data_IF_675764254061
#
_entry.id   IF_675764254061
#
_cell.length_a   1.000
_cell.length_b   1.000
_cell.length_c   1.000
_cell.angle_alpha   90.00
_cell.angle_beta   90.00
_cell.angle_gamma   90.00
#
_symmetry.space_group_name_H-M   'P 1'
#
loop_
_entity.id
_entity.type
_entity.pdbx_description
1 polymer ?
#
# COMPACT_ATOMS: atom_id res chain seq x y z
N UNK A 1 -3.36 -13.32 -5.63
CA UNK A 1 -2.39 -14.00 -4.95
C UNK A 1 -1.34 -13.60 -4.73
N UNK A 2 -0.98 -12.40 -3.92
CA UNK A 2 0.04 -11.82 -3.82
C UNK A 2 1.07 -12.87 -3.11
N UNK A 3 2.28 -12.69 -3.90
CA UNK A 3 4.02 -13.39 -3.70
C UNK A 3 4.50 -12.73 -2.71
N UNK A 4 4.82 -13.39 -1.17
CA UNK A 4 4.91 -12.95 -0.46
C UNK A 4 6.50 -13.24 -0.84
N UNK A 5 7.38 -11.76 -1.12
CA UNK A 5 8.73 -11.69 -1.15
C UNK A 5 9.01 -12.69 0.53
N UNK A 6 9.47 -13.11 0.32
CA UNK A 6 10.45 -13.62 1.54
C UNK A 6 11.29 -12.82 1.85
N UNK A 7 10.75 -11.63 2.89
CA UNK A 7 12.39 -11.01 3.93
C UNK A 7 12.83 -11.55 4.41
N UNK A 8 13.58 -12.22 4.66
CA UNK A 8 15.03 -11.68 5.62
C UNK A 8 14.86 -10.86 6.90
N UNK A 9 14.51 -11.42 8.08
CA UNK A 9 14.69 -10.80 9.45
C UNK A 9 14.40 -8.90 9.38
N UNK A 10 14.36 -8.04 7.85
CA UNK A 10 14.22 -6.86 7.76
C UNK A 10 13.68 -6.56 6.70
N UNK A 11 12.95 -5.48 7.19
CA UNK A 11 11.59 -5.24 5.93
C UNK A 11 12.31 -4.36 4.82
N UNK A 12 11.75 -3.95 3.99
CA UNK A 12 12.92 -3.29 2.67
C UNK A 12 13.21 -2.11 2.88
N UNK A 13 14.58 -2.06 2.78
CA UNK A 13 15.32 -0.49 3.20
C UNK A 13 15.71 -0.05 1.80
N UNK A 14 15.03 1.48 2.58
CA UNK A 14 15.17 2.66 1.46
C UNK A 14 16.64 3.09 0.78
N UNK A 15 17.02 3.17 0.14
CA UNK A 15 17.82 3.49 -0.81
C UNK A 15 18.81 2.09 -1.20
N UNK A 16 17.79 0.95 -0.89
CA UNK A 16 18.67 -0.21 -1.11
C UNK A 16 17.51 -1.09 -2.26
N UNK A 17 16.39 -0.74 -1.16
CA UNK A 17 14.59 -1.78 -2.03
C UNK A 17 14.34 -0.80 -2.62
N UNK A 18 14.27 0.59 -2.06
CA UNK A 18 13.53 1.29 -3.03
C UNK A 18 14.14 2.78 -2.91
N UNK A 19 13.37 3.95 -3.87
CA UNK A 19 14.72 5.06 -3.58
C UNK A 19 13.98 5.81 -2.39
N UNK A 20 14.69 6.58 -1.85
CA UNK A 20 14.74 7.65 -0.62
C UNK A 20 14.15 9.07 -1.19
N UNK A 21 14.92 9.32 -1.89
CA UNK A 21 14.87 10.84 -2.79
C UNK A 21 14.05 10.89 -3.92
N UNK A 22 13.69 12.07 -4.12
CA UNK A 22 12.86 12.28 -5.75
C UNK A 22 14.16 12.00 -6.73
N UNK A 23 15.62 12.75 -6.31
CA UNK A 23 16.28 12.30 -7.33
C UNK A 23 16.87 10.87 -7.31
N UNK A 24 16.94 10.40 -6.69
CA UNK A 24 17.34 8.31 -6.61
C UNK A 24 16.12 8.16 -7.54
N UNK A 25 14.76 8.28 -7.12
CA UNK A 25 13.74 7.78 -7.84
C UNK A 25 13.87 8.11 -9.33
N UNK A 26 14.15 9.35 -9.98
CA UNK A 26 14.69 9.58 -11.11
C UNK A 26 15.61 9.00 -11.86
N UNK A 27 17.18 8.81 -11.07
CA UNK A 27 17.54 7.88 -11.25
C UNK A 27 17.39 6.33 -11.80
N UNK A 28 16.76 5.73 -10.74
CA UNK A 28 16.45 4.01 -10.96
C UNK A 28 15.20 4.14 -12.07
N UNK A 29 14.50 5.53 -12.29
CA UNK A 29 13.47 4.50 -13.38
C UNK A 29 13.22 5.94 -14.36
N UNK A 30 14.18 6.25 -15.36
CA UNK A 30 14.53 7.02 -16.04
C UNK A 30 13.60 7.04 -17.10
N UNK A 31 12.97 5.33 -17.54
CA UNK A 31 11.85 4.77 -18.56
C UNK A 31 11.84 3.45 -18.30
N UNK A 32 10.32 3.26 -18.95
CA UNK A 32 9.97 1.86 -18.79
C UNK A 32 10.58 0.89 -18.83
N UNK A 33 12.02 0.60 -19.27
CA UNK A 33 12.32 -0.74 -19.57
C UNK A 33 13.28 -1.06 -17.61
N UNK A 34 13.57 0.19 -17.07
CA UNK A 34 13.94 -0.41 -16.08
C UNK A 34 12.78 -0.28 -14.94
N UNK A 35 11.85 0.39 -15.04
CA UNK A 35 10.49 -0.22 -14.34
C UNK A 35 9.94 -1.50 -14.21
N UNK A 36 10.05 -1.91 -15.86
CA UNK A 36 10.29 -3.64 -16.01
C UNK A 36 11.15 -4.47 -15.14
N UNK A 37 11.92 -3.80 -15.27
CA UNK A 37 13.61 -4.98 -14.77
C UNK A 37 13.12 -4.62 -13.47
N UNK A 38 12.75 -3.46 -12.57
CA UNK A 38 12.13 -3.35 -11.08
C UNK A 38 11.19 -4.44 -10.93
N UNK A 39 10.18 -4.60 -11.66
CA UNK A 39 9.45 -5.31 -11.38
C UNK A 39 9.33 -6.26 -11.08
N UNK A 40 10.22 -6.84 -12.43
CA UNK A 40 10.49 -8.47 -12.57
C UNK A 40 11.64 -8.85 -11.65
N UNK A 41 12.29 -8.07 -10.60
CA UNK A 41 13.19 -8.51 -9.89
C UNK A 41 11.97 -8.68 -8.30
N UNK A 42 11.16 -7.81 -8.33
CA UNK A 42 9.76 -8.24 -7.42
C UNK A 42 9.72 -9.03 -7.62
N UNK A 43 8.77 -9.35 -8.72
CA UNK A 43 7.92 -10.58 -9.16
C UNK A 43 8.71 -12.25 -9.33
N UNK A 44 10.23 -12.22 -9.43
CA UNK A 44 10.79 -13.07 -9.49
C UNK A 44 12.17 -12.69 -8.65
N UNK A 45 12.55 -12.72 -7.34
CA UNK A 45 13.61 -12.49 -7.06
C UNK A 45 14.61 -13.70 -6.91
N UNK A 46 14.14 -15.18 -7.00
CA UNK A 46 14.96 -16.10 -7.56
C UNK A 46 15.82 -15.98 -9.02
N UNK A 47 14.79 -15.37 -9.78
CA UNK A 47 14.85 -15.13 -11.03
C UNK A 47 13.23 -15.86 -11.70
N UNK A 48 13.59 -16.32 -12.93
CA UNK A 48 12.02 -16.20 -14.11
C UNK A 48 11.40 -17.52 -13.32
N UNK A 49 10.17 -17.53 -12.93
CA UNK A 49 9.21 -18.65 -12.59
C UNK A 49 8.13 -18.54 -13.72
N UNK A 50 7.77 -19.60 -14.22
CA UNK A 50 6.85 -19.89 -15.14
C UNK A 50 5.81 -20.23 -14.74
N UNK A 51 4.32 -19.39 -14.55
CA UNK A 51 2.96 -19.42 -13.79
C UNK A 51 2.18 -20.61 -14.20
N UNK A 52 2.55 -21.02 -15.61
CA UNK A 52 2.19 -22.36 -16.41
C UNK A 52 3.15 -23.59 -15.90
N UNK A 53 4.05 -23.88 -16.19
CA UNK A 53 4.90 -25.12 -15.94
C UNK A 53 6.11 -25.31 -14.84
N UNK A 54 6.05 -23.97 -13.68
CA UNK A 54 7.12 -24.19 -12.86
C UNK A 54 8.72 -24.19 -13.57
N UNK A 55 8.51 -23.67 -14.90
CA UNK A 55 10.14 -23.86 -15.61
C UNK A 55 11.27 -22.49 -15.00
N UNK A 56 12.22 -22.13 -15.07
CA UNK A 56 13.05 -21.67 -14.33
C UNK A 56 13.83 -20.56 -15.54
N UNK A 57 13.94 -21.19 -16.73
CA UNK A 57 14.38 -20.41 -18.11
C UNK A 57 13.36 -20.01 -19.19
N UNK A 58 13.43 -18.61 -19.20
CA UNK A 58 13.29 -17.82 -20.43
C UNK A 58 13.86 -16.65 -20.92
N UNK A 59 13.48 -16.03 -22.42
CA UNK A 59 13.90 -15.21 -22.87
C UNK A 59 13.00 -14.06 -22.80
N UNK A 60 13.08 -12.76 -23.29
CA UNK A 60 12.52 -11.72 -23.14
C UNK A 60 12.51 -11.26 -24.59
N UNK A 61 10.97 -10.88 -24.59
CA UNK A 61 10.67 -11.12 -26.22
C UNK A 61 10.80 -9.45 -26.68
N UNK A 62 11.22 -9.17 -28.49
CA UNK A 62 11.18 -7.03 -28.13
C UNK A 62 10.09 -6.89 -27.74
N UNK A 63 8.70 -7.60 -27.26
CA UNK A 63 7.05 -6.75 -26.94
C UNK A 63 7.72 -6.91 -25.14
N UNK A 64 8.91 -6.90 -24.91
CA UNK A 64 8.78 -6.88 -23.13
C UNK A 64 8.07 -7.93 -22.21
N UNK A 65 7.64 -9.32 -23.21
CA UNK A 65 7.27 -10.68 -22.85
C UNK A 65 8.82 -11.58 -22.32
N UNK A 66 8.08 -12.64 -21.44
CA UNK A 66 9.17 -13.12 -20.68
C UNK A 66 8.51 -14.31 -21.64
N UNK A 67 9.52 -15.46 -22.38
CA UNK A 67 8.86 -16.66 -22.67
C UNK A 67 9.56 -17.73 -22.59
N UNK A 68 8.84 -18.35 -21.63
CA UNK A 68 9.45 -20.10 -21.43
C UNK A 68 10.08 -20.96 -22.07
N UNK A 69 10.91 -21.32 -22.01
CA UNK A 69 12.11 -22.06 -22.57
C UNK A 69 11.26 -23.75 -23.21
N UNK A 70 10.75 -23.85 -21.83
CA UNK A 70 10.04 -25.33 -21.18
C UNK A 70 9.03 -25.98 -22.23
N UNK A 71 7.50 -24.70 -21.91
CA UNK A 71 6.30 -24.62 -22.61
C UNK A 71 5.91 -23.70 -23.30
N UNK A 72 6.92 -22.42 -24.12
CA UNK A 72 6.84 -21.67 -25.04
C UNK A 72 5.74 -20.69 -24.33
N UNK A 73 4.97 -20.52 -23.42
CA UNK A 73 4.06 -19.24 -23.10
C UNK A 73 4.91 -17.89 -22.49
N UNK A 74 4.47 -16.56 -23.03
CA UNK A 74 4.47 -15.69 -22.83
C UNK A 74 3.76 -15.12 -22.02
N UNK A 75 4.74 -14.14 -20.55
CA UNK A 75 4.08 -14.10 -19.76
C UNK A 75 4.55 -12.42 -19.35
N UNK A 76 3.60 -11.52 -19.18
CA UNK A 76 4.38 -10.20 -18.90
C UNK A 76 4.19 -10.29 -17.48
N UNK A 77 5.47 -9.18 -16.91
CA UNK A 77 5.41 -8.74 -15.97
C UNK A 77 4.68 -8.30 -14.64
N UNK A 78 3.74 -7.44 -15.55
CA UNK A 78 2.56 -6.40 -15.14
C UNK A 78 1.33 -7.67 -15.00
N UNK A 79 1.16 -8.68 -15.71
CA UNK A 79 -0.22 -9.73 -15.44
C UNK A 79 -0.31 -10.05 -14.23
N UNK A 80 -1.47 -9.86 -14.01
CA UNK A 80 -2.40 -10.10 -12.56
C UNK A 80 -1.82 -9.04 -11.40
N UNK A 81 -1.12 -7.96 -12.30
CA UNK A 81 -0.40 -6.85 -11.03
C UNK A 81 -1.63 -5.68 -10.90
N UNK A 82 -1.54 -4.59 -10.30
CA UNK A 82 -2.34 -3.20 -10.36
C UNK A 82 -2.08 -2.68 -11.56
N UNK A 83 -1.05 -2.96 -12.47
CA UNK A 83 -0.46 -2.37 -13.76
C UNK A 83 -1.14 -3.39 -14.95
N UNK A 84 -1.96 -4.64 -14.53
CA UNK A 84 -2.80 -5.75 -15.21
C UNK A 84 -3.27 -4.51 -16.72
N UNK A 85 -3.13 -5.04 -18.00
CA UNK A 85 -3.20 -4.32 -19.12
C UNK A 85 -3.38 -2.71 -18.99
N UNK A 86 -2.27 -2.16 -18.41
CA UNK A 86 -2.20 -0.75 -18.55
C UNK A 86 -1.80 -0.26 -20.24
N UNK A 87 -2.25 0.47 -20.35
CA UNK A 87 -2.28 1.51 -21.84
C UNK A 87 -0.69 2.43 -21.37
N UNK A 88 -0.73 3.03 -20.44
CA UNK A 88 0.01 4.43 -19.67
C UNK A 88 1.27 3.52 -19.07
N UNK A 89 2.35 4.58 -19.73
CA UNK A 89 3.46 4.12 -19.49
C UNK A 89 3.89 3.69 -17.83
N UNK A 90 5.12 3.06 -17.81
CA UNK A 90 4.81 2.61 -16.14
C UNK A 90 5.92 3.76 -15.67
N UNK A 91 6.66 4.24 -16.05
CA UNK A 91 7.34 5.48 -15.65
C UNK A 91 6.20 6.60 -15.05
N UNK A 92 5.03 6.56 -15.63
CA UNK A 92 3.73 7.41 -15.12
C UNK A 92 3.19 6.84 -13.74
N UNK A 93 2.98 5.56 -13.88
CA UNK A 93 2.87 4.85 -12.61
C UNK A 93 3.57 4.93 -12.12
N UNK A 94 4.72 4.57 -11.95
CA UNK A 94 5.86 4.75 -10.74
C UNK A 94 5.92 6.11 -10.24
N UNK A 95 5.69 7.41 -11.09
CA UNK A 95 5.56 8.37 -10.43
C UNK A 95 4.17 8.94 -9.78
N UNK A 96 3.09 8.22 -9.83
CA UNK A 96 2.09 8.01 -8.65
C UNK A 96 2.14 7.18 -7.36
N UNK A 97 3.20 6.28 -8.15
CA UNK A 97 3.39 5.77 -6.45
C UNK A 97 4.20 6.48 -5.96
N UNK A 98 5.35 7.04 -6.41
CA UNK A 98 5.92 7.99 -5.51
C UNK A 98 5.12 9.22 -4.92
N UNK A 99 4.17 10.09 -5.53
CA UNK A 99 3.54 10.95 -5.21
C UNK A 99 2.42 10.31 -4.36
N UNK A 100 2.35 9.63 -4.23
CA UNK A 100 1.10 9.02 -3.26
C UNK A 100 1.67 8.54 -2.04
N UNK A 101 3.22 8.02 -1.83
CA UNK A 101 3.55 7.13 -0.56
C UNK A 101 4.25 8.13 -0.24
N UNK A 102 4.96 9.60 -0.82
CA UNK A 102 6.17 10.26 -0.31
C UNK A 102 5.29 11.45 0.15
N UNK A 103 4.26 11.86 0.35
CA UNK A 103 3.50 13.17 0.46
C UNK A 103 2.72 12.84 1.85
N UNK A 104 3.47 14.01 2.66
CA UNK A 104 2.80 13.58 4.25
C UNK A 104 1.43 13.84 4.24
N UNK A 105 0.66 14.83 3.39
CA UNK A 105 -0.91 14.89 3.40
C UNK A 105 -1.62 14.09 2.53
N UNK A 106 -0.66 13.10 2.03
CA UNK A 106 -1.25 12.28 1.13
C UNK A 106 -1.73 12.67 -0.61
N UNK A 107 -1.74 12.03 -1.16
CA UNK A 107 -2.51 12.48 -2.75
C UNK A 107 -4.05 12.71 -3.12
N UNK A 108 -4.41 13.68 -3.61
CA UNK A 108 -5.63 13.56 -3.85
C UNK A 108 -5.74 13.20 -5.51
N UNK A 109 -6.94 13.05 -5.97
CA UNK A 109 -7.48 12.49 -7.64
C UNK A 109 -7.31 13.66 -8.20
N UNK A 110 -7.60 14.71 -8.28
CA UNK A 110 -7.03 15.95 -9.20
C UNK A 110 -5.61 16.11 -9.05
N UNK A 111 -5.42 16.58 -7.56
CA UNK A 111 -3.18 16.12 -7.65
C UNK A 111 -2.60 15.20 -8.92
N UNK A 112 -2.85 14.25 -8.93
CA UNK A 112 -2.43 13.08 -9.43
C UNK A 112 -2.87 13.60 -10.75
N UNK A 113 -4.30 13.44 -10.98
CA UNK A 113 -4.61 13.74 -12.73
C UNK A 113 -3.51 15.37 -13.20
N UNK A 114 -3.76 16.27 -12.43
CA UNK A 114 -2.72 17.67 -12.96
C UNK A 114 -1.21 17.27 -12.83
N UNK A 115 -0.55 16.64 -11.86
CA UNK A 115 0.99 16.49 -12.07
C UNK A 115 1.10 15.62 -12.83
N UNK A 116 0.32 14.83 -13.23
CA UNK A 116 0.97 13.36 -14.03
C UNK A 116 0.43 13.75 -15.40
N UNK A 117 -0.76 14.46 -16.03
CA UNK A 117 -1.11 15.15 -17.20
C UNK A 117 -1.73 13.43 -17.44
N UNK A 118 -2.81 12.98 -16.79
CA UNK A 118 -3.25 11.96 -16.93
C UNK A 118 -4.68 12.06 -17.87
N UNK A 119 -5.01 11.74 -18.84
CA UNK A 119 -6.21 12.02 -20.01
C UNK A 119 -7.58 12.27 -19.07
N UNK A 120 -8.04 11.82 -17.63
CA UNK A 120 -9.52 12.08 -17.32
C UNK A 120 -8.96 12.02 -15.47
N UNK A 121 -9.87 12.58 -15.06
CA UNK A 121 -9.77 12.58 -13.54
C UNK A 121 -10.29 11.19 -13.23
N UNK A 122 -11.41 10.56 -13.84
CA UNK A 122 -11.36 8.93 -13.52
C UNK A 122 -10.38 8.09 -13.36
N UNK A 123 -9.80 8.49 -14.28
CA UNK A 123 -8.17 7.54 -14.35
C UNK A 123 -7.18 7.48 -12.82
N UNK A 124 -7.19 9.09 -12.89
CA UNK A 124 -6.34 9.08 -11.48
C UNK A 124 -7.21 8.68 -10.09
N UNK A 125 -8.56 9.12 -10.27
CA UNK A 125 -9.15 8.16 -9.44
C UNK A 125 -9.19 6.46 -9.04
N UNK A 126 -9.17 6.27 -10.55
CA UNK A 126 -9.22 4.63 -10.26
C UNK A 126 -7.99 4.28 -9.96
N UNK A 127 -6.97 5.12 -10.59
CA UNK A 127 -5.88 4.83 -9.91
C UNK A 127 -5.32 5.30 -8.38
N UNK A 128 -5.95 5.81 -7.87
CA UNK A 128 -5.94 6.55 -6.41
C UNK A 128 -6.37 4.79 -5.56
N UNK A 129 -7.44 4.42 -6.07
CA UNK A 129 -8.08 3.52 -5.37
C UNK A 129 -7.27 1.82 -5.74
N UNK A 130 -6.86 1.46 -6.54
CA UNK A 130 -5.86 0.96 -6.94
C UNK A 130 -4.86 0.98 -5.50
N UNK A 131 -3.72 1.82 -5.95
CA UNK A 131 -3.14 2.30 -5.03
C UNK A 131 -2.92 2.33 -3.25
N UNK A 132 -4.27 2.47 -2.70
CA UNK A 132 -4.89 2.42 -1.52
C UNK A 132 -5.28 1.19 -1.44
N UNK A 133 -5.28 0.39 -2.26
CA UNK A 133 -5.85 -1.10 -2.03
C UNK A 133 -4.48 -2.04 -1.83
N UNK A 134 -3.59 -1.67 -2.75
CA UNK A 134 -2.16 -2.44 -2.93
C UNK A 134 -1.37 -2.22 -1.80
N UNK A 135 -1.82 -0.55 -0.97
CA UNK A 135 -0.75 -0.75 0.34
C UNK A 135 -1.58 -1.39 1.55
N UNK A 136 -2.52 -1.93 1.27
CA UNK A 136 -3.58 -2.53 2.63
C UNK A 136 -2.98 -4.15 2.50
N UNK A 137 -2.02 -4.50 3.72
CA UNK A 137 -1.43 -5.82 3.51
C UNK A 137 -2.40 -6.59 4.60
N UNK A 138 -2.61 -7.92 4.28
CA UNK A 138 -3.69 -9.03 4.44
C UNK A 138 -2.89 -9.47 5.54
N UNK A 139 -1.56 -9.84 6.02
CA UNK A 139 -1.21 -10.44 6.99
C UNK A 139 -0.35 -9.47 7.89
N UNK A 140 -0.99 -8.06 8.40
CA UNK A 140 -0.58 -7.09 9.36
C UNK A 140 -0.50 -7.68 10.47
N UNK A 141 0.78 -8.06 11.11
CA UNK A 141 1.18 -8.36 12.42
C UNK A 141 0.45 -7.13 13.25
N UNK A 142 -0.53 -7.77 14.52
CA UNK A 142 -0.86 -7.40 15.80
C UNK A 142 0.02 -5.75 16.26
N UNK A 143 -0.81 -4.98 16.78
CA UNK A 143 -0.09 -3.87 17.43
C UNK A 143 0.39 -4.09 18.53
N UNK A 144 1.36 -3.61 19.16
CA UNK A 144 2.02 -3.98 20.55
C UNK A 144 2.71 -2.32 21.07
N UNK A 145 2.35 -2.89 22.66
CA UNK A 145 3.27 -2.35 23.73
C UNK A 145 1.69 -1.04 23.92
N UNK A 146 2.35 -0.18 23.96
CA UNK A 146 1.11 0.47 24.40
C UNK A 146 0.11 1.47 23.14
N UNK A 147 -1.08 0.69 23.20
CA UNK A 147 -1.85 1.32 21.77
C UNK A 147 -3.24 2.14 22.10
N UNK A 148 -3.17 3.10 21.52
CA UNK A 148 -4.24 4.06 22.01
C UNK A 148 -5.69 3.69 20.97
N UNK A 149 -6.56 3.12 21.20
CA UNK A 149 -7.75 2.76 20.53
C UNK A 149 -9.06 3.75 20.76
N UNK A 150 -9.25 4.62 19.86
CA UNK A 150 -10.48 5.23 19.73
C UNK A 150 -11.54 5.26 18.52
N UNK A 151 -12.45 6.06 18.17
CA UNK A 151 -13.91 5.89 17.36
C UNK A 151 -13.71 7.55 16.96
N UNK A 152 -13.54 7.46 15.57
CA UNK A 152 -13.93 8.74 14.72
C UNK A 152 -15.13 8.72 13.71
N UNK A 153 -15.58 9.70 13.36
CA UNK A 153 -16.73 9.82 12.04
C UNK A 153 -16.15 10.58 11.18
N UNK A 154 -15.91 9.91 10.08
CA UNK A 154 -15.93 10.45 8.71
C UNK A 154 -17.14 10.60 8.19
N UNK A 155 -17.33 11.74 7.41
CA UNK A 155 -18.02 12.19 6.53
C UNK A 155 -18.48 14.08 6.05
N UNK A 156 -19.14 13.74 5.39
CA UNK A 156 -19.52 15.66 4.81
C UNK A 156 -19.95 16.36 6.34
N UNK A 157 -20.52 17.93 6.32
CA UNK A 157 -21.32 18.80 7.16
C UNK A 157 -22.52 17.77 7.20
N UNK A 158 -22.62 17.26 8.36
CA UNK A 158 -24.28 17.27 8.62
C UNK A 158 -24.89 18.30 9.85
N UNK A 159 -25.77 18.70 9.60
CA UNK A 159 -26.42 19.23 10.06
C UNK A 159 -27.58 18.75 11.19
N UNK A 160 -27.00 18.66 12.72
CA UNK A 160 -27.96 18.11 13.86
C UNK A 160 -26.61 17.90 14.69
N UNK A 161 -27.00 16.46 15.18
CA UNK A 161 -26.62 16.10 17.15
C UNK A 161 -25.13 15.60 16.51
N UNK A 162 -24.22 16.00 17.50
CA UNK A 162 -22.98 15.31 17.16
C UNK A 162 -23.05 13.75 17.73
N UNK A 163 -21.78 12.89 17.13
CA UNK A 163 -21.57 11.79 17.85
C UNK A 163 -22.32 10.64 16.76
N UNK A 164 -22.55 9.58 17.89
CA UNK A 164 -23.06 8.61 17.13
C UNK A 164 -24.69 8.81 16.73
N UNK A 165 -25.16 9.96 16.39
CA UNK A 165 -26.53 10.06 15.56
C UNK A 165 -26.30 10.90 14.48
N UNK A 166 -25.19 10.14 13.86
CA UNK A 166 -25.02 11.23 12.79
C UNK A 166 -24.91 10.34 11.41
N UNK A 167 -24.91 10.84 10.34
CA UNK A 167 -24.90 9.92 8.98
C UNK A 167 -23.54 9.40 8.40
N UNK A 168 -22.75 9.98 9.74
CA UNK A 168 -21.19 9.56 9.34
C UNK A 168 -20.41 8.55 9.27
N UNK A 169 -19.77 7.98 8.69
CA UNK A 169 -19.40 6.20 9.17
C UNK A 169 -18.46 6.80 9.72
N UNK A 170 -18.85 5.66 11.33
CA UNK A 170 -17.74 5.30 12.54
C UNK A 170 -16.57 4.56 12.11
N UNK A 171 -15.53 5.14 12.16
CA UNK A 171 -14.17 4.37 11.97
C UNK A 171 -13.37 3.92 13.24
N UNK A 172 -13.13 3.27 13.69
CA UNK A 172 -12.70 2.61 14.35
C UNK A 172 -10.61 2.67 14.31
N UNK A 173 -10.18 3.07 15.17
CA UNK A 173 -8.88 3.95 15.06
C UNK A 173 -7.94 3.04 16.47
N UNK A 174 -6.71 2.53 16.10
CA UNK A 174 -6.20 2.02 16.98
C UNK A 174 -4.52 2.71 16.37
N UNK A 175 -3.35 2.81 17.49
CA UNK A 175 -2.09 3.68 16.90
C UNK A 175 -1.51 3.38 17.97
N UNK A 176 -0.06 2.70 17.50
CA UNK A 176 1.24 1.91 18.78
C UNK A 176 1.54 3.45 18.84
N UNK A 177 1.97 3.54 20.26
CA UNK A 177 2.89 4.99 20.82
C UNK A 177 4.21 4.19 21.12
N UNK A 178 4.80 4.50 20.79
CA UNK A 178 6.26 4.05 20.55
C UNK A 178 7.07 5.41 21.06
N UNK A 179 7.16 6.17 21.64
CA UNK A 179 7.60 7.11 22.66
C UNK A 179 7.83 6.65 24.06
N UNK A 180 9.22 6.76 24.02
CA UNK A 180 9.88 6.31 25.46
C UNK A 180 9.51 7.55 27.00
N UNK A 181 9.10 6.69 28.22
CA UNK A 181 8.34 7.81 29.09
C UNK A 181 9.41 8.92 29.43
N UNK A 182 10.74 8.65 29.03
CA UNK A 182 11.67 9.75 29.30
C UNK A 182 11.66 11.08 28.02
N UNK A 183 11.04 10.72 27.15
CA UNK A 183 10.77 12.07 26.22
C UNK A 183 9.18 12.21 25.92
N UNK A 184 8.48 12.67 26.52
CA UNK A 184 7.03 12.91 26.73
C UNK A 184 6.22 13.32 25.04
N UNK A 185 7.27 13.02 24.17
CA UNK A 185 6.74 13.41 22.54
C UNK A 185 6.05 12.35 22.28
N UNK A 186 5.09 12.21 22.23
CA UNK A 186 3.98 11.31 21.68
C UNK A 186 5.07 10.97 20.17
N UNK A 187 5.14 9.66 19.99
CA UNK A 187 5.33 9.47 18.86
C UNK A 187 4.69 7.91 18.36
N UNK A 188 4.08 8.11 17.18
CA UNK A 188 2.90 7.64 16.68
C UNK A 188 3.95 6.65 15.71
N UNK A 189 3.95 5.07 16.07
CA UNK A 189 4.28 4.03 15.19
C UNK A 189 3.32 3.61 14.60
N UNK A 190 2.70 2.13 14.32
CA UNK A 190 1.74 1.90 13.36
C UNK A 190 0.03 1.84 13.38
N UNK A 191 -0.78 2.19 13.02
CA UNK A 191 -1.87 2.39 12.56
C UNK A 191 -2.65 1.25 12.46
N UNK A 192 -3.76 1.32 12.68
CA UNK A 192 -5.03 0.41 12.10
C UNK A 192 -5.98 0.95 12.19
N UNK A 193 -6.86 0.79 10.63
CA UNK A 193 -8.05 1.52 10.78
C UNK A 193 -9.45 0.58 10.29
N UNK A 194 -10.84 0.26 10.53
CA UNK A 194 -11.86 -0.23 10.37
C UNK A 194 -13.17 0.23 10.25
N UNK A 195 -13.78 0.44 8.84
CA UNK A 195 -15.10 1.06 9.31
C UNK A 195 -16.01 -0.03 10.03
N UNK A 196 -16.09 0.60 10.80
CA UNK A 196 -17.61 0.30 11.96
C UNK A 196 -19.18 0.00 11.06
N UNK A 197 -19.76 -1.19 11.16
CA UNK A 197 -21.10 -0.46 10.80
C UNK A 197 -22.27 0.40 11.55
N UNK A 198 -21.78 0.43 13.04
CA UNK A 198 -22.18 0.91 13.97
C UNK A 198 -21.77 1.76 14.93
N UNK A 199 -21.52 2.64 15.63
CA UNK A 199 -20.14 3.19 16.83
C UNK A 199 -21.04 2.24 18.03
N UNK A 200 -20.19 1.83 18.51
CA UNK A 200 -20.56 1.14 20.22
C UNK A 200 -18.94 0.34 20.61
N UNK A 201 -19.54 0.04 21.92
CA UNK A 201 -18.25 -0.53 22.82
C UNK A 201 -17.92 -1.79 22.23
N UNK A 202 -19.06 -2.47 21.81
CA UNK A 202 -19.00 -4.00 21.74
C UNK A 202 -17.82 -3.65 20.62
N UNK A 203 -18.20 -2.89 19.24
CA UNK A 203 -17.64 -3.00 17.96
C UNK A 203 -15.89 -2.97 18.67
N UNK A 204 -15.53 -1.74 19.16
CA UNK A 204 -14.20 -0.97 19.51
C UNK A 204 -13.59 -2.20 20.35
N UNK A 205 -14.39 -3.24 20.98
CA UNK A 205 -13.47 -4.13 21.97
C UNK A 205 -13.31 -5.19 20.75
N UNK A 206 -14.24 -5.42 19.75
CA UNK A 206 -13.78 -6.41 18.96
C UNK A 206 -12.56 -6.55 18.31
N UNK A 207 -12.70 -4.86 17.58
CA UNK A 207 -11.60 -4.34 16.63
C UNK A 207 -10.38 -4.28 17.66
N UNK A 208 -10.21 -4.05 18.73
CA UNK A 208 -9.18 -3.50 19.93
C UNK A 208 -8.60 -5.21 19.55
N UNK A 209 -9.49 -6.34 19.91
CA UNK A 209 -9.23 -7.63 20.02
C UNK A 209 -8.59 -8.31 18.63
N UNK A 210 -8.95 -7.98 17.61
CA UNK A 210 -8.77 -8.46 16.06
C UNK A 210 -7.01 -7.60 15.74
N UNK A 211 -7.17 -6.41 16.66
CA UNK A 211 -5.57 -4.84 15.67
C UNK A 211 -4.32 -5.31 17.58
N UNK A 212 -5.01 -5.43 18.10
CA UNK A 212 -3.69 -5.50 19.49
C UNK A 212 -3.26 -6.98 20.12
N UNK A 213 -2.26 -6.76 20.22
CA UNK A 213 -1.38 -8.28 20.31
C UNK A 213 -1.75 -7.97 22.27
N UNK A 214 -2.54 -9.50 22.53
CA UNK A 214 -2.66 -9.91 23.60
C UNK A 214 -1.45 -9.33 24.95
N UNK A 215 -1.61 -8.87 26.11
CA UNK A 215 -0.51 -8.56 26.77
C UNK A 215 -0.17 -7.06 26.62
N UNK A 216 -0.61 -6.18 25.38
CA UNK A 216 -0.37 -4.45 25.32
C UNK A 216 -1.25 -3.76 26.18
N UNK A 217 -0.93 -2.76 26.46
CA UNK A 217 -1.59 -1.70 27.14
C UNK A 217 -2.62 -1.46 26.20
N UNK A 218 -3.89 -1.02 26.70
CA UNK A 218 -4.77 -0.44 25.68
C UNK A 218 -5.16 1.12 26.47
N UNK A 219 -4.90 1.68 25.78
CA UNK A 219 -5.90 3.47 26.19
C UNK A 219 -6.95 3.66 25.33
N UNK A 220 -7.87 4.21 25.97
CA UNK A 220 -9.10 4.83 25.48
C UNK A 220 -9.30 6.16 26.29
N UNK A 221 -10.40 6.79 25.90
CA UNK A 221 -11.00 7.87 26.47
C UNK A 221 -11.98 7.32 27.44
#
# INVERSE_FOLDING_TARGET
MLVSVGIADGGPVGGVDYPRTFQEFRAWFPDDAECLNYLANLRWPGGFCCPVCGGDRAWQTSTQHWKCVACGRKTSVTAGTIFHRTRTPLTTWFAAIWLVTSQKNGASAQNLHDMLGLGSYETAWAWLHKLRRAMVRSDRDQLRGVVEVDESFIGGRATGRLGASTSKVPVMIAVENIGTEVNRKLRLGRVRLAVADAPGSKQLVDFARNSVEPGSLIRTD
#
